data_IF_387423681071
#
_entry.id   IF_387423681071
#
_cell.length_a   1.000
_cell.length_b   1.000
_cell.length_c   1.000
_cell.angle_alpha   90.00
_cell.angle_beta   90.00
_cell.angle_gamma   90.00
#
_symmetry.space_group_name_H-M   'P 1'
#
loop_
_entity.id
_entity.type
_entity.pdbx_description
1 polymer ?
#
# COMPACT_ATOMS: atom_id res chain seq x y z
N UNK A 1 -14.35 -27.57 -30.06
CA UNK A 1 -14.95 -26.86 -28.92
C UNK A 1 -15.05 -27.65 -27.27
N UNK A 2 -14.73 -28.60 -27.09
CA UNK A 2 -14.34 -29.01 -25.23
C UNK A 2 -13.24 -28.21 -24.77
N UNK A 3 -12.28 -27.63 -24.99
CA UNK A 3 -11.56 -27.26 -24.80
C UNK A 3 -11.31 -25.46 -24.69
N UNK A 4 -12.68 -24.67 -25.80
CA UNK A 4 -12.97 -23.43 -25.25
C UNK A 4 -13.30 -23.04 -24.17
N UNK A 5 -14.35 -24.07 -23.42
CA UNK A 5 -15.16 -24.07 -22.07
C UNK A 5 -14.46 -24.42 -21.07
N UNK A 6 -12.92 -24.84 -21.17
CA UNK A 6 -12.37 -24.73 -19.71
C UNK A 6 -11.45 -23.77 -19.95
N UNK A 7 -10.98 -22.77 -21.13
CA UNK A 7 -10.04 -21.63 -20.93
C UNK A 7 -11.10 -20.42 -20.35
N UNK A 8 -12.68 -20.55 -20.93
CA UNK A 8 -13.22 -19.33 -20.17
C UNK A 8 -13.38 -19.46 -18.61
N UNK A 9 -13.73 -20.81 -17.78
CA UNK A 9 -13.98 -20.90 -16.74
C UNK A 9 -12.69 -20.30 -15.74
N UNK A 10 -11.80 -20.41 -16.26
CA UNK A 10 -10.24 -20.35 -15.96
C UNK A 10 -10.34 -18.37 -15.55
N UNK A 11 -10.43 -17.76 -16.43
CA UNK A 11 -10.52 -16.64 -16.40
C UNK A 11 -11.49 -15.77 -15.91
N UNK A 12 -12.74 -16.42 -15.20
CA UNK A 12 -13.82 -15.71 -14.80
C UNK A 12 -13.74 -15.62 -13.44
N UNK A 13 -13.02 -16.46 -12.79
CA UNK A 13 -12.64 -16.12 -11.10
C UNK A 13 -11.53 -15.19 -10.44
N UNK A 14 -11.38 -14.55 -11.25
CA UNK A 14 -10.49 -13.39 -11.22
C UNK A 14 -11.85 -11.87 -10.91
N UNK A 15 -12.18 -12.43 -9.89
CA UNK A 15 -13.72 -11.08 -9.59
C UNK A 15 -12.68 -10.64 -8.23
N UNK A 16 -11.77 -9.56 -8.31
CA UNK A 16 -11.37 -8.67 -7.45
C UNK A 16 -12.50 -7.91 -6.69
N UNK A 17 -13.48 -8.37 -6.34
CA UNK A 17 -14.63 -7.63 -5.22
C UNK A 17 -13.48 -7.53 -4.18
N UNK A 18 -13.06 -6.30 -3.50
CA UNK A 18 -12.66 -6.41 -2.44
C UNK A 18 -12.97 -7.26 -0.90
N UNK A 19 -12.01 -8.39 -0.85
CA UNK A 19 -13.10 -8.95 -0.14
C UNK A 19 -13.35 -8.52 1.35
N UNK A 20 -13.96 -8.87 2.06
CA UNK A 20 -14.32 -7.92 3.72
C UNK A 20 -13.72 -8.94 4.17
N UNK A 21 -12.49 -8.32 5.42
CA UNK A 21 -12.10 -8.62 6.07
C UNK A 21 -12.19 -8.44 7.60
N UNK A 22 -12.24 -9.01 8.80
CA UNK A 22 -12.06 -8.68 10.13
C UNK A 22 -10.57 -8.80 10.64
N UNK A 23 -10.00 -9.72 10.24
CA UNK A 23 -8.12 -9.51 10.70
C UNK A 23 -7.74 -9.80 8.84
N UNK A 24 -6.19 -9.83 9.62
CA UNK A 24 -5.38 -9.83 8.71
C UNK A 24 -5.36 -11.51 7.84
N UNK A 25 -5.69 -12.98 8.98
CA UNK A 25 -5.93 -13.75 8.54
C UNK A 25 -7.06 -14.50 7.75
N UNK A 26 -7.88 -13.53 7.63
CA UNK A 26 -9.01 -13.64 6.18
C UNK A 26 -8.70 -13.14 4.82
N UNK A 27 -7.25 -12.28 4.59
CA UNK A 27 -7.01 -12.04 3.95
C UNK A 27 -5.63 -13.00 3.02
N UNK A 28 -5.17 -12.58 1.77
CA UNK A 28 -4.11 -13.34 1.48
C UNK A 28 -2.90 -12.98 1.89
N UNK A 29 -1.49 -13.79 1.77
CA UNK A 29 -0.45 -13.58 2.61
C UNK A 29 0.21 -11.98 1.97
N UNK A 30 -0.03 -12.15 0.87
CA UNK A 30 0.12 -10.78 0.26
C UNK A 30 -0.63 -9.27 -0.12
N UNK A 31 -1.65 -9.12 1.14
CA UNK A 31 -2.99 -8.56 1.67
C UNK A 31 -2.57 -8.20 2.92
N UNK A 32 -2.96 -7.19 3.28
CA UNK A 32 -3.81 -6.77 4.77
C UNK A 32 -4.90 -5.82 4.83
N UNK A 33 -5.97 -6.35 6.32
CA UNK A 33 -7.01 -6.45 6.28
C UNK A 33 -7.29 -4.14 7.07
N UNK A 34 -7.45 -3.83 6.11
CA UNK A 34 -8.02 -2.16 6.01
C UNK A 34 -9.16 -1.96 6.31
N UNK A 35 -9.36 -1.11 7.64
CA UNK A 35 -10.34 -0.27 7.28
C UNK A 35 -10.33 1.30 7.53
N UNK A 36 -11.69 1.70 7.00
CA UNK A 36 -11.68 3.11 7.37
C UNK A 36 -12.50 3.98 8.50
N UNK A 37 -12.12 4.45 9.20
CA UNK A 37 -13.14 4.89 10.27
C UNK A 37 -13.99 5.40 10.32
N UNK A 38 -14.45 5.73 8.99
CA UNK A 38 -15.86 6.42 8.67
C UNK A 38 -16.51 5.47 8.48
N UNK A 39 -15.97 3.69 7.99
CA UNK A 39 -17.39 2.94 7.60
C UNK A 39 -16.86 1.55 8.58
N UNK A 40 -16.24 1.71 9.59
CA UNK A 40 -15.73 0.36 10.34
C UNK A 40 -17.51 -0.25 10.31
N UNK A 41 -18.23 0.10 10.76
CA UNK A 41 -19.17 -0.61 10.81
C UNK A 41 -19.30 -1.83 9.88
N UNK A 42 -19.00 -1.69 8.74
CA UNK A 42 -19.32 -2.45 7.47
C UNK A 42 -18.12 -3.82 7.92
N UNK A 43 -16.86 -3.86 8.18
CA UNK A 43 -15.77 -4.27 8.45
C UNK A 43 -14.48 -3.53 7.57
N UNK A 44 -13.30 -4.07 7.61
CA UNK A 44 -12.73 -3.67 6.82
C UNK A 44 -12.49 -4.39 5.41
N UNK A 45 -11.74 -3.69 4.56
CA UNK A 45 -11.34 -4.98 3.02
C UNK A 45 -9.89 -5.41 2.99
N UNK A 46 -9.54 -6.54 2.60
CA UNK A 46 -8.27 -6.77 1.96
C UNK A 46 -7.75 -5.59 0.95
N UNK A 47 -6.72 -5.34 1.08
CA UNK A 47 -5.55 -4.49 0.03
C UNK A 47 -4.15 -4.64 0.21
N UNK A 48 -4.31 -5.21 -0.79
CA UNK A 48 -2.25 -5.45 -1.27
C UNK A 48 -1.28 -4.93 -0.01
N UNK A 49 -0.32 -5.29 0.70
CA UNK A 49 0.96 -4.74 0.85
C UNK A 49 1.61 -3.04 -0.21
N UNK A 50 2.03 -2.70 0.34
CA UNK A 50 2.74 -1.49 -0.40
C UNK A 50 3.82 -1.91 -1.17
N UNK A 51 4.35 -1.94 -2.10
CA UNK A 51 5.52 -2.66 -2.97
C UNK A 51 6.44 -1.08 -2.80
N UNK A 52 7.63 -1.52 -3.40
CA UNK A 52 8.74 -0.39 -3.24
C UNK A 52 8.09 0.47 -3.97
N UNK A 53 8.98 2.08 -3.36
CA UNK A 53 8.39 3.03 -3.93
C UNK A 53 6.57 3.65 -3.84
N UNK A 54 5.85 3.17 -3.45
CA UNK A 54 4.87 3.39 -2.85
C UNK A 54 4.81 4.04 -1.59
N UNK A 55 3.40 4.78 -1.39
CA UNK A 55 3.58 6.00 -0.40
C UNK A 55 3.21 4.83 0.76
N UNK A 56 3.41 4.66 2.11
CA UNK A 56 3.19 4.37 3.26
C UNK A 56 2.79 5.17 4.17
N UNK A 57 2.06 4.67 5.02
CA UNK A 57 1.87 5.50 6.23
C UNK A 57 2.66 6.08 7.38
N UNK A 58 3.21 7.30 7.62
CA UNK A 58 4.25 7.12 8.71
C UNK A 58 3.52 7.12 10.25
N UNK A 59 2.35 6.60 9.98
CA UNK A 59 1.71 6.11 11.48
C UNK A 59 2.73 4.97 12.41
N UNK A 60 3.78 5.20 12.86
CA UNK A 60 4.56 4.49 14.02
C UNK A 60 3.62 2.97 14.38
N UNK A 61 3.21 2.35 13.25
CA UNK A 61 2.70 0.64 13.68
C UNK A 61 3.80 0.34 15.23
N UNK A 62 4.10 -0.02 16.05
CA UNK A 62 5.49 -0.46 17.14
C UNK A 62 5.09 -2.01 16.27
N UNK A 63 6.09 -2.07 15.51
CA UNK A 63 6.57 -3.19 14.49
C UNK A 63 6.23 -4.50 15.39
N UNK A 64 6.21 -4.33 16.74
CA UNK A 64 6.01 -5.91 17.67
C UNK A 64 4.72 -6.57 17.63
N UNK A 65 4.30 -5.82 17.21
CA UNK A 65 2.48 -6.41 16.94
C UNK A 65 2.24 -6.14 15.68
N UNK A 66 2.21 -7.04 14.75
CA UNK A 66 0.96 -7.23 13.97
C UNK A 66 -0.44 -6.81 14.02
N UNK A 67 -0.95 -5.55 13.96
CA UNK A 67 -2.35 -5.42 13.89
C UNK A 67 -3.19 -6.09 13.65
N UNK A 68 -4.04 -6.62 13.77
CA UNK A 68 -5.54 -7.61 13.16
C UNK A 68 -6.26 -6.70 11.90
N UNK A 69 -6.00 -5.63 12.63
CA UNK A 69 -6.77 -4.52 11.46
C UNK A 69 -6.11 -3.24 11.17
N UNK A 70 -5.53 -2.50 10.03
CA UNK A 70 -4.83 -1.29 9.83
C UNK A 70 -5.78 -0.34 9.44
N UNK A 71 -5.47 0.90 10.13
CA UNK A 71 -6.45 2.26 9.22
C UNK A 71 -5.76 2.49 7.98
N UNK A 72 -7.02 3.11 7.25
CA UNK A 72 -6.97 3.32 6.46
C UNK A 72 -5.54 3.22 5.38
N UNK A 73 -4.99 2.34 5.49
CA UNK A 73 -3.83 1.82 4.46
C UNK A 73 -2.96 0.92 5.11
N UNK A 74 -3.02 0.00 3.83
CA UNK A 74 -1.44 -1.55 4.54
C UNK A 74 -0.09 -0.58 4.69
N UNK A 75 0.50 -1.24 5.48
CA UNK A 75 2.29 -0.99 5.36
C UNK A 75 3.04 -1.41 4.00
N UNK A 76 4.17 -1.71 4.36
CA UNK A 76 4.95 -2.01 2.93
C UNK A 76 5.18 -3.71 3.32
N UNK A 77 5.33 -4.12 2.23
CA UNK A 77 5.10 -5.43 2.41
C UNK A 77 6.84 -5.84 3.20
N UNK A 78 6.07 -7.15 3.57
CA UNK A 78 7.74 -7.72 4.20
C UNK A 78 8.75 -7.35 3.45
N UNK A 79 10.07 -7.02 4.15
CA UNK A 79 11.36 -6.85 3.79
C UNK A 79 11.57 -5.22 3.37
N UNK A 80 10.45 -4.23 3.21
CA UNK A 80 10.61 -2.95 2.77
C UNK A 80 10.38 -1.98 4.21
N UNK A 81 11.19 -0.96 4.54
CA UNK A 81 10.86 -0.10 5.27
C UNK A 81 10.42 1.43 4.84
N UNK A 82 9.35 1.78 5.46
CA UNK A 82 8.60 3.03 5.49
C UNK A 82 9.40 4.14 5.25
N UNK A 83 10.26 4.55 4.72
CA UNK A 83 10.95 5.97 4.53
C UNK A 83 10.55 7.04 4.34
N UNK A 84 10.90 8.19 4.46
CA UNK A 84 10.74 9.88 3.93
C UNK A 84 11.60 9.47 2.73
N UNK A 85 10.85 8.63 1.50
CA UNK A 85 12.08 8.79 0.38
C UNK A 85 11.47 10.35 -0.84
N UNK A 86 10.89 11.03 -0.44
CA UNK A 86 10.51 12.19 -1.34
C UNK A 86 10.26 13.54 -0.83
N UNK A 87 11.37 14.73 -0.96
CA UNK A 87 10.87 15.93 -0.65
C UNK A 87 10.62 16.75 -1.90
N UNK A 88 9.25 17.51 -1.52
CA UNK A 88 8.72 18.15 -3.23
C UNK A 88 8.36 19.66 -2.27
N UNK A 89 9.53 20.62 -2.64
CA UNK A 89 8.96 22.47 -2.69
C UNK A 89 8.20 22.80 -2.76
N UNK A 90 7.00 23.07 -2.41
CA UNK A 90 6.45 24.33 -2.64
C UNK A 90 6.12 25.73 -2.79
N UNK A 91 6.80 26.26 -3.38
CA UNK A 91 7.00 27.46 -3.26
C UNK A 91 8.83 27.28 -2.68
N UNK A 92 8.91 28.80 -1.99
CA UNK A 92 10.26 28.72 -1.36
C UNK A 92 10.69 28.52 -0.07
N UNK A 93 8.66 28.16 0.90
CA UNK A 93 8.86 27.67 2.57
C UNK A 93 8.35 26.61 2.84
N UNK A 94 7.50 25.73 2.10
CA UNK A 94 6.93 24.28 1.88
C UNK A 94 7.56 23.28 1.77
N UNK A 95 8.21 22.43 2.25
CA UNK A 95 8.98 20.84 2.40
C UNK A 95 7.68 19.81 2.50
N UNK A 96 7.48 19.54 1.80
CA UNK A 96 6.55 18.09 1.97
C UNK A 96 7.57 16.95 1.86
N UNK A 97 7.19 16.10 2.79
CA UNK A 97 7.87 14.97 2.85
C UNK A 97 7.01 13.57 2.51
N UNK A 98 7.14 12.98 1.44
CA UNK A 98 6.23 11.71 1.35
C UNK A 98 7.20 10.28 1.66
N UNK A 99 6.39 10.31 2.43
CA UNK A 99 7.04 8.64 3.05
C UNK A 99 6.79 7.49 1.18
N UNK A 100 7.74 6.74 1.45
CA UNK A 100 7.65 5.97 0.62
C UNK A 100 8.44 4.54 1.31
N UNK A 101 8.00 3.01 0.52
CA UNK A 101 8.55 1.96 1.04
C UNK A 101 9.79 1.75 0.01
N UNK A 102 11.08 1.83 0.86
CA UNK A 102 12.37 1.14 -0.18
C UNK A 102 12.75 0.02 0.60
N UNK A 103 13.86 -0.58 0.47
CA UNK A 103 14.71 -2.21 0.40
C UNK A 103 15.59 -1.35 1.63
N UNK A 104 15.60 -2.08 2.81
CA UNK A 104 16.59 -1.91 4.04
C UNK A 104 17.66 -1.86 3.55
N UNK A 105 18.29 -0.56 3.79
CA UNK A 105 19.68 0.15 3.07
C UNK A 105 20.00 1.20 1.94
N UNK A 106 19.02 1.21 1.36
CA UNK A 106 19.13 2.36 0.41
C UNK A 106 18.27 3.45 1.23
N UNK A 107 19.36 4.29 1.25
CA UNK A 107 19.50 5.52 1.95
C UNK A 107 19.14 6.40 0.57
N UNK A 108 18.10 6.85 -0.29
CA UNK A 108 18.30 7.98 -1.46
C UNK A 108 18.03 8.90 -0.84
N UNK A 109 19.33 9.45 -0.84
CA UNK A 109 19.32 11.25 -0.71
C UNK A 109 19.24 11.80 -2.17
N UNK A 110 17.95 11.39 -2.97
CA UNK A 110 18.03 11.71 -4.09
C UNK A 110 17.00 13.29 -4.10
N UNK A 111 17.53 14.08 -3.92
CA UNK A 111 16.55 15.82 -4.56
C UNK A 111 16.42 15.57 -5.99
N UNK A 112 15.11 14.89 -6.38
CA UNK A 112 14.99 15.41 -7.42
C UNK A 112 14.63 16.42 -8.05
N UNK A 113 15.47 17.77 -8.61
CA UNK A 113 15.55 18.59 -9.04
C UNK A 113 14.93 18.43 -10.58
N UNK A 114 13.42 18.57 -10.80
CA UNK A 114 12.69 18.95 -11.91
C UNK A 114 11.50 19.06 -11.90
N UNK A 115 11.29 19.87 -11.73
CA UNK A 115 9.52 20.90 -12.48
C UNK A 115 9.60 21.10 -13.90
N UNK A 116 8.71 20.41 -14.70
CA UNK A 116 8.57 20.80 -15.81
C UNK A 116 8.05 22.41 -15.95
N UNK A 117 8.24 23.18 -16.15
CA UNK A 117 8.28 24.32 -16.52
C UNK A 117 7.03 24.29 -18.05
N UNK A 118 5.89 24.36 -17.51
CA UNK A 118 4.82 24.63 -18.84
C UNK A 118 5.23 26.19 -19.35
N UNK A 119 5.53 25.97 -20.62
CA UNK A 119 5.64 27.64 -21.19
C UNK A 119 4.20 28.05 -21.89
#
# INVERSE_FOLDING_TARGET
MKWIVLALVVVSASQVLAKRCKSNDDCEEDECCVNFILVSWFGGHCQKYKQEGEICPIIDADEDEKPDMYHFMCPCKEGLECQPDKEFKIGEHIIVKQPGCVAPGEVTTEVTTDVPQEE
#
